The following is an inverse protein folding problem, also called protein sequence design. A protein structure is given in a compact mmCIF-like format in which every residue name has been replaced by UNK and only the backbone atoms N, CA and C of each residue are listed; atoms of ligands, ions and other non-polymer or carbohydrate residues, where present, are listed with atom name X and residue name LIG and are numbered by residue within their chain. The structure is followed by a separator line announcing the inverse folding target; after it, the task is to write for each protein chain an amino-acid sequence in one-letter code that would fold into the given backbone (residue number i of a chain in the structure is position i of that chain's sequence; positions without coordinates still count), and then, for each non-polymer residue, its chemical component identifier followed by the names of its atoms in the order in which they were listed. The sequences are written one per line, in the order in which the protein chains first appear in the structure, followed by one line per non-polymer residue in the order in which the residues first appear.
data_IF_120576562133
#
_entry.id   IF_120576562133
#
_cell.length_a   1.000
_cell.length_b   1.000
_cell.length_c   1.000
_cell.angle_alpha   90.00
_cell.angle_beta   90.00
_cell.angle_gamma   90.00
#
_symmetry.space_group_name_H-M   'P 1'
#
loop_
_entity.id
_entity.type
_entity.pdbx_description
1 polymer ?
#
# COMPACT_ATOMS: atom_id res chain seq x y z
N UNK A 1 -36.96 -10.47 33.54
CA UNK A 1 -36.85 -11.13 32.73
C UNK A 1 -36.15 -10.32 31.29
N UNK A 2 -36.63 -8.79 31.38
CA UNK A 2 -36.54 -7.87 30.99
C UNK A 2 -34.69 -7.59 30.79
N UNK A 3 -34.16 -7.42 31.84
CA UNK A 3 -32.66 -7.41 32.41
C UNK A 3 -31.77 -8.62 31.96
N UNK A 4 -32.47 -9.42 31.91
CA UNK A 4 -31.49 -10.71 31.15
C UNK A 4 -31.34 -10.80 29.46
N UNK A 5 -32.29 -10.47 29.62
CA UNK A 5 -32.61 -10.18 27.50
C UNK A 5 -31.09 -9.04 27.36
N UNK A 6 -31.49 -7.79 27.99
CA UNK A 6 -30.36 -6.41 27.83
C UNK A 6 -29.55 -6.87 28.25
N UNK A 7 -28.57 -7.66 29.04
CA UNK A 7 -27.16 -8.16 29.49
C UNK A 7 -26.63 -8.74 28.06
N UNK A 8 -27.65 -10.26 27.87
CA UNK A 8 -26.85 -10.63 26.54
C UNK A 8 -26.92 -9.93 25.40
N UNK A 9 -28.01 -9.23 25.21
CA UNK A 9 -27.90 -8.31 23.76
C UNK A 9 -26.27 -7.11 24.08
N UNK A 10 -26.18 -7.24 24.82
CA UNK A 10 -24.74 -6.28 25.16
C UNK A 10 -23.39 -6.63 25.96
N UNK A 11 -24.03 -8.60 26.16
CA UNK A 11 -22.55 -9.13 25.77
C UNK A 11 -22.26 -9.52 24.70
N UNK A 12 -23.19 -9.87 23.37
CA UNK A 12 -23.30 -10.46 22.26
C UNK A 12 -22.68 -8.87 21.51
N UNK A 13 -23.04 -7.69 21.45
CA UNK A 13 -22.26 -6.28 20.69
C UNK A 13 -20.66 -6.46 20.98
N UNK A 14 -20.25 -6.71 22.82
CA UNK A 14 -18.70 -6.73 22.42
C UNK A 14 -18.23 -7.82 22.63
N UNK A 15 -18.96 -8.76 22.17
CA UNK A 15 -18.23 -10.30 21.49
C UNK A 15 -17.83 -9.74 20.14
N UNK A 16 -18.69 -9.29 19.29
CA UNK A 16 -18.59 -8.81 18.18
C UNK A 16 -17.69 -7.19 17.65
N UNK A 17 -17.84 -6.88 18.31
CA UNK A 17 -16.59 -5.40 18.64
C UNK A 17 -15.25 -6.23 18.90
N UNK A 18 -14.91 -7.19 19.87
CA UNK A 18 -13.93 -7.57 19.75
C UNK A 18 -13.38 -8.96 18.59
N UNK A 19 -13.99 -9.30 18.12
CA UNK A 19 -13.51 -10.13 16.77
C UNK A 19 -13.38 -9.11 16.19
N UNK A 20 -14.05 -7.72 15.69
CA UNK A 20 -13.98 -7.59 14.78
C UNK A 20 -12.18 -6.67 15.37
N UNK A 21 -11.73 -6.07 16.28
CA UNK A 21 -10.73 -5.77 16.80
C UNK A 21 -9.69 -6.58 16.14
N UNK A 22 -10.07 -7.96 16.72
CA UNK A 22 -8.77 -8.74 16.45
C UNK A 22 -8.53 -9.39 14.85
N UNK A 23 -9.78 -9.52 14.08
CA UNK A 23 -9.79 -9.49 12.54
C UNK A 23 -8.22 -8.33 12.08
N UNK A 24 -9.24 -6.85 12.41
CA UNK A 24 -8.33 -6.18 12.34
C UNK A 24 -7.19 -5.91 12.82
N UNK A 25 -6.41 -6.44 13.81
CA UNK A 25 -5.33 -6.61 13.79
C UNK A 25 -4.32 -7.67 13.04
N UNK A 26 -4.99 -8.81 12.62
CA UNK A 26 -4.72 -9.89 11.78
C UNK A 26 -4.17 -9.56 10.78
N UNK A 27 -5.25 -8.71 10.15
CA UNK A 27 -5.48 -8.08 8.62
C UNK A 27 -3.99 -7.10 8.83
N UNK A 28 -4.00 -6.43 9.96
CA UNK A 28 -2.62 -5.50 9.96
C UNK A 28 -1.44 -6.50 10.03
N UNK A 29 -1.34 -7.53 10.82
CA UNK A 29 0.01 -8.28 10.85
C UNK A 29 -0.05 -9.21 9.93
N UNK A 30 -1.04 -9.46 9.00
CA UNK A 30 -0.65 -10.36 7.72
C UNK A 30 -0.20 -9.49 6.37
N UNK A 31 -0.97 -8.10 6.45
CA UNK A 31 -0.13 -7.48 5.66
C UNK A 31 1.15 -6.60 5.70
N UNK A 32 1.41 -7.04 7.50
CA UNK A 32 2.91 -6.75 7.14
C UNK A 32 3.90 -7.68 7.41
N UNK A 33 3.52 -8.79 7.18
CA UNK A 33 4.23 -10.10 6.91
C UNK A 33 5.21 -10.57 5.67
N UNK A 34 6.24 -10.28 5.92
CA UNK A 34 7.00 -10.74 4.55
C UNK A 34 6.48 -11.71 4.07
N UNK A 35 6.60 -12.64 4.11
CA UNK A 35 5.78 -13.86 3.90
C UNK A 35 4.37 -13.88 2.63
N UNK A 36 4.03 -12.32 1.98
CA UNK A 36 2.93 -12.23 1.38
C UNK A 36 3.65 -12.44 -0.05
N UNK A 37 3.66 -13.69 -0.98
CA UNK A 37 4.41 -13.70 -2.11
C UNK A 37 4.96 -12.34 -3.23
N UNK A 38 3.35 -11.41 -3.09
CA UNK A 38 3.05 -10.42 -3.58
C UNK A 38 3.70 -8.93 -2.76
N UNK A 39 4.33 -9.05 -1.55
CA UNK A 39 5.10 -8.27 -1.07
C UNK A 39 6.54 -8.00 -1.25
N UNK A 40 7.10 -8.94 -1.51
CA UNK A 40 8.58 -9.07 -2.02
C UNK A 40 8.83 -8.60 -3.22
N UNK A 41 8.17 -8.62 -4.64
CA UNK A 41 8.25 -7.61 -5.66
C UNK A 41 7.73 -6.46 -5.66
N UNK A 42 6.94 -6.19 -4.83
CA UNK A 42 6.67 -4.77 -4.65
C UNK A 42 7.73 -3.80 -3.65
N UNK A 43 8.23 -4.70 -3.21
CA UNK A 43 9.61 -3.70 -2.12
C UNK A 43 10.60 -3.49 -3.35
N UNK A 44 10.87 -4.56 -3.70
CA UNK A 44 11.92 -4.20 -4.89
C UNK A 44 11.81 -3.42 -5.66
N UNK A 45 10.91 -3.52 -6.14
CA UNK A 45 10.65 -2.50 -6.69
C UNK A 45 10.56 -1.21 -6.54
N UNK A 46 9.73 -0.69 -4.97
CA UNK A 46 10.22 0.24 -4.45
C UNK A 46 11.64 0.69 -4.51
N UNK A 47 12.35 -0.38 -4.23
CA UNK A 47 14.48 0.22 -3.61
C UNK A 47 15.09 0.49 -5.13
N UNK A 48 14.29 -0.08 -6.25
CA UNK A 48 14.87 0.48 -7.94
C UNK A 48 14.28 1.46 -7.77
N UNK A 49 12.99 2.07 -8.11
CA UNK A 49 12.59 3.35 -7.82
C UNK A 49 13.29 4.45 -7.23
N UNK A 50 13.72 4.11 -6.06
CA UNK A 50 13.94 4.80 -5.03
C UNK A 50 15.61 5.33 -5.16
N UNK A 51 16.55 4.31 -6.37
CA UNK A 51 17.53 4.67 -6.41
C UNK A 51 17.68 5.79 -7.55
N UNK A 52 16.91 6.09 -8.67
CA UNK A 52 16.58 6.98 -9.45
C UNK A 52 15.73 8.21 -8.90
N UNK A 53 14.41 8.24 -8.27
CA UNK A 53 13.85 8.89 -7.92
C UNK A 53 13.60 9.29 -6.22
N UNK A 54 14.07 10.32 -5.03
CA UNK A 54 13.57 10.53 -3.71
C UNK A 54 12.43 9.93 -4.25
N UNK A 55 12.01 8.99 -2.63
CA UNK A 55 10.62 8.19 -2.51
C UNK A 55 10.49 8.82 -0.46
N UNK A 56 9.19 10.07 -0.60
CA UNK A 56 8.77 10.32 0.57
C UNK A 56 7.89 9.49 1.33
N UNK A 57 7.12 8.72 0.64
CA UNK A 57 6.54 7.48 1.01
C UNK A 57 6.23 6.63 -0.38
N UNK A 58 5.62 5.65 -0.07
CA UNK A 58 5.61 4.18 -0.27
C UNK A 58 4.39 3.72 -0.02
N UNK A 59 3.55 3.22 -1.15
CA UNK A 59 2.20 2.18 -0.80
C UNK A 59 1.58 1.09 -1.68
N UNK A 60 1.69 0.34 -1.15
CA UNK A 60 0.87 -1.14 -2.29
C UNK A 60 -0.93 -0.66 -1.94
N UNK A 61 -1.45 -0.48 -2.91
CA UNK A 61 -3.04 0.05 -2.74
C UNK A 61 -3.48 -0.70 -3.87
N UNK A 62 -4.72 -1.28 -3.78
CA UNK A 62 -5.41 -1.64 -4.79
C UNK A 62 -5.83 -0.74 -5.98
N UNK A 63 -5.95 -0.81 -7.46
CA UNK A 63 -6.03 0.02 -8.27
C UNK A 63 -7.28 0.98 -8.42
N UNK A 64 -8.29 -0.04 -7.79
CA UNK A 64 -9.66 1.50 -7.57
C UNK A 64 -9.04 2.17 -6.49
N UNK A 65 -8.31 2.12 -5.88
CA UNK A 65 -7.53 3.64 -4.99
C UNK A 65 -7.03 4.77 -5.49
N UNK A 66 -6.57 4.04 -6.94
CA UNK A 66 -5.79 4.83 -8.04
C UNK A 66 -6.61 5.67 -9.09
N UNK A 67 -7.95 5.31 -8.82
CA UNK A 67 -8.87 5.55 -9.86
C UNK A 67 -8.51 4.59 -11.11
N UNK A 68 -8.20 3.63 -11.43
CA UNK A 68 -7.44 2.89 -12.57
C UNK A 68 -8.06 2.04 -13.18
N UNK A 69 -8.53 1.38 -14.20
CA UNK A 69 -9.32 0.81 -14.40
C UNK A 69 -9.11 -0.91 -13.84
N UNK A 70 -10.07 -1.50 -13.22
CA UNK A 70 -10.15 -2.97 -12.14
C UNK A 70 -9.61 -3.43 -13.09
N UNK A 71 -8.76 -3.98 -13.70
CA UNK A 71 -8.54 -5.15 -14.33
C UNK A 71 -8.38 -6.58 -13.58
N UNK A 72 -9.12 -7.85 -14.41
CA UNK A 72 -9.10 -8.58 -13.57
C UNK A 72 -7.95 -9.56 -13.05
N UNK A 73 -6.34 -9.18 -13.38
CA UNK A 73 -5.70 -9.73 -12.71
C UNK A 73 -4.31 -8.90 -12.28
N UNK A 74 -5.08 -7.53 -11.98
CA UNK A 74 -3.51 -6.69 -11.90
C UNK A 74 -4.63 -5.67 -10.68
N UNK A 75 -4.61 -6.24 -9.46
CA UNK A 75 -5.93 -6.05 -8.38
C UNK A 75 -4.44 -4.72 -7.44
N UNK A 76 -3.38 -5.04 -7.53
CA UNK A 76 -2.50 -3.84 -6.67
C UNK A 76 -1.40 -3.31 -7.28
N UNK A 77 -1.60 -1.86 -6.67
CA UNK A 77 -0.18 -1.18 -7.62
C UNK A 77 0.84 -0.73 -6.78
N UNK A 78 2.01 -0.05 -7.07
CA UNK A 78 2.90 0.55 -6.17
C UNK A 78 2.76 2.02 -6.39
N UNK A 79 2.17 2.97 -5.30
CA UNK A 79 2.01 4.18 -5.49
C UNK A 79 3.28 4.89 -4.55
N UNK A 80 3.96 5.64 -5.34
CA UNK A 80 4.91 6.49 -4.84
C UNK A 80 4.73 7.73 -4.98
N UNK A 81 5.46 8.27 -3.83
CA UNK A 81 5.07 10.15 -3.67
C UNK A 81 6.62 10.59 -3.45
N UNK A 82 6.79 11.41 -4.27
CA UNK A 82 8.28 12.38 -4.29
C UNK A 82 8.55 13.84 -3.77
N UNK A 83 8.95 13.85 -3.34
CA UNK A 83 9.40 15.37 -1.93
C UNK A 83 8.66 16.61 -3.29
N UNK A 84 9.48 16.21 -5.00
CA UNK A 84 9.64 17.46 -5.69
C UNK A 84 9.27 16.63 -6.73
N UNK A 85 8.37 17.17 -8.12
CA UNK A 85 7.87 16.98 -9.15
C UNK A 85 9.08 16.39 -9.98
N UNK A 86 9.48 15.28 -10.51
CA UNK A 86 10.43 14.70 -11.16
C UNK A 86 10.82 15.48 -12.82
N UNK A 87 11.70 15.71 -13.47
CA UNK A 87 12.69 15.55 -14.26
C UNK A 87 12.04 14.93 -15.43
N UNK A 88 11.92 15.28 -16.82
CA UNK A 88 11.65 14.30 -17.75
C UNK A 88 12.74 12.87 -18.10
N UNK A 89 13.78 13.50 -17.74
CA UNK A 89 15.13 12.74 -18.35
C UNK A 89 14.97 11.47 -16.37
N UNK A 90 14.51 12.16 -15.28
CA UNK A 90 14.36 10.92 -14.20
C UNK A 90 13.15 10.01 -14.28
N UNK A 91 12.38 10.67 -15.37
CA UNK A 91 10.90 9.59 -15.76
C UNK A 91 11.39 8.68 -16.68
N UNK A 92 12.33 9.28 -17.62
CA UNK A 92 12.59 8.38 -18.44
C UNK A 92 13.70 7.19 -18.00
N UNK A 93 14.53 7.70 -16.81
CA UNK A 93 15.72 6.75 -16.10
C UNK A 93 14.65 6.00 -15.35
N UNK A 94 13.87 6.04 -14.56
CA UNK A 94 12.75 5.12 -13.71
C UNK A 94 12.26 4.53 -14.63
N UNK A 95 11.78 4.74 -15.75
CA UNK A 95 11.09 3.25 -16.92
C UNK A 95 12.59 2.24 -17.35
N UNK A 96 13.41 2.97 -17.62
CA UNK A 96 14.23 2.17 -17.62
C UNK A 96 15.30 1.19 -16.85
N UNK A 97 15.23 1.75 -15.31
CA UNK A 97 15.67 1.05 -14.54
C UNK A 97 14.52 -0.41 -14.17
N UNK A 98 12.91 0.51 -14.04
CA UNK A 98 11.61 -0.65 -14.06
C UNK A 98 11.40 -1.68 -15.52
N UNK A 99 12.34 -1.04 -15.90
CA UNK A 99 12.37 -2.51 -17.51
C UNK A 99 13.30 -3.52 -17.23
N UNK A 100 14.32 -3.06 -16.69
CA UNK A 100 15.77 -3.70 -16.83
C UNK A 100 15.74 -4.94 -15.41
N UNK A 101 15.25 -4.02 -14.27
CA UNK A 101 15.48 -4.43 -13.09
C UNK A 101 14.43 -5.14 -12.50
N UNK A 102 12.96 -4.41 -12.61
CA UNK A 102 12.17 -4.64 -11.99
C UNK A 102 11.38 -5.95 -12.24
N UNK A 103 10.50 -7.04 -11.24
CA UNK A 103 10.19 -8.20 -11.61
C UNK A 103 8.52 -7.98 -12.62
N UNK A 104 8.34 -8.45 -13.80
CA UNK A 104 7.19 -8.35 -14.88
C UNK A 104 6.25 -8.27 -14.37
N UNK A 105 5.88 -9.05 -13.24
CA UNK A 105 4.16 -9.35 -12.66
C UNK A 105 4.09 -7.58 -12.23
N UNK A 106 4.99 -7.10 -11.79
CA UNK A 106 4.56 -5.60 -11.18
C UNK A 106 5.64 -3.83 -11.33
N UNK A 107 6.57 -4.53 -12.79
CA UNK A 107 7.09 -3.15 -13.26
C UNK A 107 6.13 -2.19 -13.71
N UNK A 108 5.19 -2.90 -14.52
CA UNK A 108 3.95 -1.80 -15.32
C UNK A 108 2.80 -1.80 -14.33
N UNK A 109 3.25 -1.79 -12.75
CA UNK A 109 2.11 -1.52 -11.50
C UNK A 109 2.66 -0.22 -10.70
N UNK A 110 3.55 0.83 -11.52
CA UNK A 110 4.58 1.79 -10.47
C UNK A 110 3.24 2.73 -11.35
N UNK A 111 2.97 3.95 -9.95
CA UNK A 111 2.38 4.99 -10.15
C UNK A 111 3.25 6.18 -8.98
N UNK A 112 3.72 6.75 -10.28
CA UNK A 112 4.83 8.41 -9.38
C UNK A 112 3.83 9.38 -9.34
N UNK A 113 3.32 10.08 -8.29
CA UNK A 113 2.76 11.41 -7.96
C UNK A 113 3.91 11.97 -7.16
N UNK A 114 3.20 13.20 -7.63
CA UNK A 114 3.89 14.28 -7.09
C UNK A 114 3.60 14.85 -5.49
N UNK A 115 4.42 15.34 -4.91
CA UNK A 115 3.94 16.07 -3.50
C UNK A 115 2.97 16.71 -3.08
N UNK A 116 2.31 17.31 -4.03
CA UNK A 116 1.15 17.93 -3.97
C UNK A 116 -0.31 17.30 -4.04
N UNK A 117 -0.10 15.99 -3.98
CA UNK A 117 -0.78 15.20 -4.28
C UNK A 117 -1.14 14.35 -2.78
N UNK A 118 -1.95 15.96 -1.45
CA UNK A 118 -2.24 15.31 -0.96
C UNK A 118 -3.40 14.27 -0.44
N UNK A 119 -4.40 14.69 -1.09
CA UNK A 119 -5.95 13.63 -1.25
C UNK A 119 -5.63 12.41 -2.05
N UNK A 120 -4.86 12.06 -3.17
CA UNK A 120 -3.77 10.58 -3.38
C UNK A 120 -3.20 10.23 -2.30
N UNK A 121 -2.21 10.85 -1.36
CA UNK A 121 -1.68 10.71 0.02
C UNK A 121 -2.49 9.89 1.06
N UNK A 122 -3.41 10.69 1.20
CA UNK A 122 -4.56 10.13 2.35
C UNK A 122 -5.38 9.54 2.23
N UNK A 123 -5.76 8.74 0.84
CA UNK A 123 -6.53 7.83 0.00
C UNK A 123 -5.35 6.77 0.34
N UNK A 124 -4.28 6.71 -0.39
CA UNK A 124 -3.21 5.67 -0.36
C UNK A 124 -2.75 4.95 1.90
N UNK A 125 -3.04 6.19 2.43
CA UNK A 125 -2.96 6.09 3.66
C UNK A 125 -3.52 5.18 4.06
N UNK A 126 -5.12 5.56 3.86
CA UNK A 126 -6.05 4.66 4.48
C UNK A 126 -6.42 3.55 4.13
N UNK A 127 -5.73 3.14 2.94
CA UNK A 127 -6.17 1.86 2.24
C UNK A 127 -5.09 1.04 1.71
N UNK A 128 -4.35 1.70 1.66
CA UNK A 128 -2.72 1.21 1.25
C UNK A 128 -1.80 0.05 2.51
N UNK A 129 -1.04 -0.48 2.05
CA UNK A 129 0.12 -1.24 3.22
C UNK A 129 1.19 -0.35 2.74
N UNK A 130 1.73 0.65 3.87
CA UNK A 130 2.53 1.60 3.46
C UNK A 130 4.02 0.57 3.76
N UNK A 131 5.12 1.03 2.61
CA UNK A 131 6.16 -0.02 2.63
C UNK A 131 7.35 1.14 2.93
N UNK A 132 7.93 0.24 3.67
CA UNK A 132 9.26 0.91 4.12
C UNK A 132 10.76 0.39 4.04
N UNK A 133 11.93 0.97 3.43
CA UNK A 133 13.03 1.34 2.59
C UNK A 133 13.50 0.60 4.19
N UNK A 134 14.36 -0.84 4.19
CA UNK A 134 14.93 -1.17 5.09
C UNK A 134 16.28 -0.47 5.17
N UNK A 135 16.86 -0.15 6.43
CA UNK A 135 17.82 0.64 6.44
C UNK A 135 17.21 2.50 6.13
N UNK A 136 16.26 3.17 6.00
CA UNK A 136 15.96 3.99 6.70
C UNK A 136 15.38 4.28 8.50
N UNK A 137 16.71 4.38 9.26
CA UNK A 137 16.57 4.88 10.69
C UNK A 137 15.75 5.95 11.08
N UNK A 138 14.90 5.74 11.69
CA UNK A 138 13.95 6.28 12.41
C UNK A 138 14.97 8.09 13.04
#
# INVERSE_FOLDING_TARGET
MSDTLSEIQRLAERMRDHQIANLEAQLVELRASPGNGLAGPFILTMTICNLVVPVSAAFVVPSQILDLPVDANTSWHLALFSPWPPTEAVLLDLRNALFDDAPSNVRDRVELFSHDNSAKLAKCKSAGIQLYLHGATK
#
